data_IF_314258994224
#
_entry.id   IF_314258994224
#
_cell.length_a   1.000
_cell.length_b   1.000
_cell.length_c   1.000
_cell.angle_alpha   90.00
_cell.angle_beta   90.00
_cell.angle_gamma   90.00
#
_symmetry.space_group_name_H-M   'P 1'
#
loop_
_entity.id
_entity.type
_entity.pdbx_description
1 polymer ?
#
# COMPACT_ATOMS: atom_id res chain seq x y z
N UNK A 1 -32.53 -9.35 -2.89
CA UNK A 1 -31.82 -8.01 -1.60
C UNK A 1 -31.78 -9.12 -0.31
N UNK A 2 -30.83 -8.73 0.24
CA UNK A 2 -29.99 -9.32 1.36
C UNK A 2 -30.55 -8.45 2.46
N UNK A 3 -30.86 -9.00 3.69
CA UNK A 3 -31.21 -7.81 4.88
C UNK A 3 -29.32 -8.25 5.91
N UNK A 4 -29.09 -7.26 6.14
CA UNK A 4 -27.97 -7.30 6.48
C UNK A 4 -27.80 -6.59 7.76
N UNK A 5 -27.47 -6.86 9.29
CA UNK A 5 -27.26 -5.96 10.47
C UNK A 5 -26.33 -5.12 10.71
N UNK A 6 -26.37 -3.47 10.57
CA UNK A 6 -25.98 -2.78 10.95
C UNK A 6 -24.58 -2.93 11.56
N UNK A 7 -23.32 -2.56 11.46
CA UNK A 7 -21.97 -2.49 12.19
C UNK A 7 -22.03 -1.70 13.43
N UNK A 8 -23.12 -0.87 13.29
CA UNK A 8 -22.95 0.37 14.41
C UNK A 8 -23.86 0.43 15.55
N UNK A 9 -25.10 -0.07 15.02
CA UNK A 9 -26.36 0.24 15.68
C UNK A 9 -27.06 -0.89 15.81
N UNK A 10 -26.19 -1.69 14.73
CA UNK A 10 -27.43 -3.17 15.16
C UNK A 10 -28.91 -3.43 14.32
N UNK A 11 -29.07 -2.59 14.10
CA UNK A 11 -30.22 -2.38 13.55
C UNK A 11 -30.26 -3.35 11.70
N UNK A 12 -31.41 -3.91 11.61
CA UNK A 12 -31.38 -4.61 10.31
C UNK A 12 -32.10 -4.09 9.44
N UNK A 13 -31.16 -3.80 8.21
CA UNK A 13 -31.94 -2.79 7.19
C UNK A 13 -31.29 -3.49 5.77
N UNK A 14 -31.94 -3.22 4.26
CA UNK A 14 -31.81 -3.81 3.63
C UNK A 14 -30.60 -3.18 2.96
N UNK A 15 -29.65 -3.99 2.63
CA UNK A 15 -28.31 -3.08 1.90
C UNK A 15 -28.43 -3.37 0.53
N UNK A 16 -27.82 -1.94 0.05
CA UNK A 16 -27.84 -2.33 -1.84
C UNK A 16 -25.89 -2.33 -1.84
N UNK A 17 -25.26 -1.72 -0.31
CA UNK A 17 -23.62 -2.04 -1.03
C UNK A 17 -23.19 -1.58 1.05
N UNK A 18 -22.81 -1.73 1.13
CA UNK A 18 -21.71 -1.79 2.24
C UNK A 18 -22.79 -2.24 3.69
N UNK A 19 -22.04 -2.42 5.11
CA UNK A 19 -22.28 -3.05 6.27
C UNK A 19 -22.99 -1.68 7.10
N UNK A 20 -23.02 -0.54 6.53
CA UNK A 20 -23.94 0.27 7.65
C UNK A 20 -25.17 0.95 6.86
N UNK A 21 -26.04 1.12 7.64
CA UNK A 21 -27.51 1.73 7.39
C UNK A 21 -27.13 2.95 7.19
N UNK A 22 -27.65 4.24 6.56
CA UNK A 22 -28.03 5.19 6.13
C UNK A 22 -28.28 6.42 7.59
N UNK A 23 -28.78 5.95 8.17
CA UNK A 23 -28.91 7.28 9.49
C UNK A 23 -27.66 6.86 10.32
N UNK A 24 -26.52 6.23 10.23
CA UNK A 24 -25.14 5.59 10.64
C UNK A 24 -24.47 6.52 9.96
N UNK A 25 -24.76 6.22 8.77
CA UNK A 25 -23.71 7.14 8.01
C UNK A 25 -24.07 8.37 7.71
N UNK A 26 -25.41 9.38 7.86
CA UNK A 26 -25.26 10.45 8.17
C UNK A 26 -24.89 10.91 9.27
N UNK A 27 -24.75 9.83 10.70
CA UNK A 27 -24.39 10.77 12.13
C UNK A 27 -23.16 10.72 12.00
N UNK A 28 -22.07 10.20 10.88
CA UNK A 28 -20.55 9.93 10.82
C UNK A 28 -20.40 10.92 9.82
N UNK A 29 -20.82 11.46 8.87
CA UNK A 29 -20.65 12.50 8.22
C UNK A 29 -20.82 13.91 8.85
N UNK A 30 -21.78 13.86 9.80
CA UNK A 30 -22.03 15.18 10.14
C UNK A 30 -20.67 15.31 12.08
N UNK A 31 -20.57 13.96 12.34
CA UNK A 31 -19.42 14.05 13.19
C UNK A 31 -18.21 14.35 12.21
N UNK A 32 -17.76 13.36 11.34
CA UNK A 32 -16.34 14.02 10.55
C UNK A 32 -16.27 15.29 10.77
N UNK A 33 -16.50 16.41 10.51
CA UNK A 33 -15.81 17.61 10.59
C UNK A 33 -15.19 18.17 11.98
N UNK A 34 -16.24 17.57 13.18
CA UNK A 34 -16.37 17.96 14.56
C UNK A 34 -14.52 17.37 14.71
N UNK A 35 -14.65 16.03 14.60
CA UNK A 35 -13.17 15.03 14.62
C UNK A 35 -12.43 15.45 13.82
N UNK A 36 -12.19 15.91 12.53
CA UNK A 36 -11.23 16.88 12.00
C UNK A 36 -11.20 18.10 12.68
N UNK A 37 -11.45 18.90 13.04
CA UNK A 37 -11.45 20.00 13.85
C UNK A 37 -10.43 19.83 15.54
N UNK A 38 -11.05 18.76 15.96
CA UNK A 38 -10.15 17.89 17.12
C UNK A 38 -8.87 17.40 16.32
N UNK A 39 -8.56 17.28 15.51
CA UNK A 39 -7.50 16.46 15.16
C UNK A 39 -6.33 17.97 14.69
N UNK A 40 -7.16 18.68 13.99
CA UNK A 40 -6.12 20.20 13.50
C UNK A 40 -5.39 20.98 14.61
N UNK A 41 -6.18 20.93 16.04
CA UNK A 41 -6.31 21.09 17.30
C UNK A 41 -5.06 20.95 17.89
N UNK A 42 -4.82 19.43 17.66
CA UNK A 42 -4.06 18.22 18.00
C UNK A 42 -2.55 18.01 16.98
N UNK A 43 -2.33 18.58 15.86
CA UNK A 43 -2.10 17.97 15.04
C UNK A 43 -0.59 17.97 14.86
N UNK A 44 0.12 17.74 16.59
CA UNK A 44 1.73 17.82 16.54
C UNK A 44 1.85 16.08 17.01
N UNK A 45 0.82 15.69 17.64
CA UNK A 45 0.41 14.24 18.60
C UNK A 45 0.12 13.12 17.70
N UNK A 46 0.31 12.02 17.93
CA UNK A 46 -0.21 10.67 17.24
C UNK A 46 -1.21 10.34 18.52
N UNK A 47 -2.22 10.17 17.91
CA UNK A 47 -3.93 9.60 18.31
C UNK A 47 -3.84 8.50 17.88
N UNK A 48 -4.25 7.62 19.08
CA UNK A 48 -4.74 6.24 18.92
C UNK A 48 -6.39 6.61 18.20
N UNK A 49 -7.29 5.41 17.60
CA UNK A 49 -8.45 5.74 18.26
C UNK A 49 -9.30 6.03 19.38
N UNK A 50 -8.74 5.15 20.11
CA UNK A 50 -9.48 4.99 21.88
C UNK A 50 -9.24 6.80 22.56
N UNK A 51 -7.81 7.45 21.97
CA UNK A 51 -7.79 8.42 22.43
C UNK A 51 -8.76 9.81 21.66
N UNK A 52 -8.81 10.03 20.88
CA UNK A 52 -9.76 10.80 20.02
C UNK A 52 -10.81 10.25 20.79
N UNK A 53 -11.57 8.85 20.74
CA UNK A 53 -12.92 8.78 21.27
C UNK A 53 -13.03 9.41 22.84
N UNK A 54 -11.97 9.42 23.45
CA UNK A 54 -11.95 10.30 24.48
C UNK A 54 -12.00 11.40 24.75
N UNK A 55 -11.18 11.40 23.79
CA UNK A 55 -11.03 13.53 24.03
C UNK A 55 -12.00 14.10 23.73
N UNK A 56 -13.22 13.25 22.81
CA UNK A 56 -14.38 13.97 22.13
C UNK A 56 -15.72 13.51 22.82
N UNK A 57 -15.98 12.32 23.93
CA UNK A 57 -16.39 11.37 24.45
C UNK A 57 -17.17 10.67 23.43
N UNK A 58 -16.66 10.09 22.62
CA UNK A 58 -17.78 9.21 21.41
C UNK A 58 -17.46 7.88 21.53
N UNK A 59 -18.51 7.40 21.03
CA UNK A 59 -17.88 5.82 20.94
C UNK A 59 -16.85 4.93 20.27
N UNK A 60 -16.04 4.79 20.32
CA UNK A 60 -14.47 3.79 19.46
C UNK A 60 -15.50 3.79 18.17
N UNK A 61 -16.33 2.57 18.24
CA UNK A 61 -16.90 2.65 16.75
C UNK A 61 -17.16 3.57 15.58
N UNK A 62 -17.48 4.68 16.34
CA UNK A 62 -17.63 5.69 14.93
C UNK A 62 -16.03 6.47 14.24
N UNK A 63 -15.08 6.40 15.36
CA UNK A 63 -14.12 6.90 14.99
C UNK A 63 -13.19 5.56 14.13
N UNK A 64 -13.50 4.14 14.89
CA UNK A 64 -13.19 3.18 14.07
C UNK A 64 -13.86 3.06 12.23
N UNK A 65 -15.29 3.75 12.43
CA UNK A 65 -15.86 3.75 10.71
C UNK A 65 -15.21 4.78 10.30
N UNK A 66 -15.03 5.98 10.60
CA UNK A 66 -14.63 6.74 9.89
C UNK A 66 -12.75 6.87 9.07
N UNK A 67 -12.25 5.93 10.38
CA UNK A 67 -10.70 5.08 9.42
C UNK A 67 -11.32 4.03 8.60
N UNK A 68 -12.27 3.42 8.43
CA UNK A 68 -12.57 2.12 7.68
C UNK A 68 -13.44 2.80 6.42
N UNK A 69 -13.60 3.88 6.60
CA UNK A 69 -15.05 4.73 5.64
C UNK A 69 -13.71 5.82 4.32
N UNK A 70 -12.30 5.65 5.11
CA UNK A 70 -11.59 6.35 5.00
C UNK A 70 -11.28 7.72 4.89
N UNK A 71 -12.29 8.44 5.68
CA UNK A 71 -12.32 10.01 6.24
C UNK A 71 -10.95 10.42 6.62
N UNK A 72 -10.50 9.40 7.41
CA UNK A 72 -9.41 9.32 8.08
C UNK A 72 -8.42 8.63 8.06
N UNK A 73 -7.02 9.23 7.30
CA UNK A 73 -5.76 8.57 7.22
C UNK A 73 -5.36 8.60 8.42
N UNK A 74 -4.43 6.95 8.80
CA UNK A 74 -3.82 6.43 9.29
C UNK A 74 -2.47 6.90 9.16
N UNK A 75 -2.07 7.56 10.59
CA UNK A 75 -0.30 8.36 10.26
C UNK A 75 0.29 7.15 10.28
N UNK A 76 0.02 5.92 9.62
CA UNK A 76 1.51 5.28 9.39
C UNK A 76 2.30 5.64 8.86
N UNK A 77 3.48 6.42 9.73
CA UNK A 77 4.78 6.71 8.86
C UNK A 77 5.54 5.85 8.00
N UNK A 78 5.75 5.98 6.82
CA UNK A 78 6.20 5.13 6.27
C UNK A 78 7.89 5.04 6.86
N UNK A 79 8.03 3.67 7.59
CA UNK A 79 9.47 3.74 8.33
C UNK A 79 9.96 3.82 7.59
N UNK A 80 11.29 5.19 7.99
CA UNK A 80 12.47 5.63 7.37
C UNK A 80 13.72 4.54 6.75
N UNK A 81 13.48 4.08 7.49
CA UNK A 81 14.09 2.16 7.59
C UNK A 81 13.76 1.69 5.93
N UNK A 82 12.48 1.32 6.06
CA UNK A 82 11.73 0.41 4.96
C UNK A 82 11.72 1.52 3.51
N UNK A 83 11.34 2.69 3.76
CA UNK A 83 11.85 3.46 2.49
C UNK A 83 13.07 3.51 1.91
N UNK A 84 13.79 3.55 2.73
CA UNK A 84 15.88 3.45 2.94
C UNK A 84 15.91 1.83 1.87
N UNK A 85 15.62 1.15 2.40
CA UNK A 85 15.69 -0.52 2.10
C UNK A 85 15.15 -0.58 0.80
N UNK A 86 14.49 0.33 0.40
CA UNK A 86 13.02 -0.23 -0.92
C UNK A 86 13.96 0.65 -1.80
N UNK A 87 14.72 2.15 -1.94
CA UNK A 87 15.52 2.34 -2.64
C UNK A 87 17.07 1.94 -2.98
N UNK A 88 17.09 1.15 -1.77
CA UNK A 88 18.56 0.26 -2.07
C UNK A 88 18.52 -1.14 -2.97
N UNK A 89 16.96 -1.25 -2.73
CA UNK A 89 16.41 -2.77 -3.50
C UNK A 89 16.35 -2.60 -4.87
N UNK A 90 15.63 -1.07 -5.10
CA UNK A 90 15.52 -0.71 -6.28
C UNK A 90 16.67 -0.23 -7.01
N UNK A 91 17.52 -0.06 -6.37
CA UNK A 91 18.73 0.19 -7.03
C UNK A 91 19.75 -0.51 -7.22
N UNK A 92 19.57 -1.50 -6.68
CA UNK A 92 20.24 -2.81 -6.67
C UNK A 92 19.97 -3.75 -7.95
N UNK A 93 18.80 -3.59 -7.97
CA UNK A 93 17.97 -4.69 -8.87
C UNK A 93 18.29 -4.01 -10.55
N UNK A 94 18.29 -2.87 -10.69
CA UNK A 94 19.02 -1.57 -12.07
C UNK A 94 20.53 -2.22 -12.08
N UNK A 95 21.12 -2.28 -10.81
CA UNK A 95 22.54 -2.68 -11.34
C UNK A 95 22.89 -4.10 -11.55
N UNK A 96 21.59 -4.68 -11.31
CA UNK A 96 21.84 -6.23 -11.68
C UNK A 96 21.32 -6.48 -13.17
N UNK A 97 20.05 -5.64 -13.55
CA UNK A 97 19.54 -5.28 -14.51
C UNK A 97 20.61 -4.76 -15.98
N UNK A 98 21.85 -4.53 -15.34
CA UNK A 98 22.38 -3.63 -16.40
C UNK A 98 23.38 -4.16 -16.68
N UNK A 99 23.87 -5.16 -15.56
CA UNK A 99 25.57 -6.19 -15.73
C UNK A 99 25.02 -7.18 -16.24
N UNK A 100 23.37 -7.42 -16.40
CA UNK A 100 22.97 -8.78 -17.36
C UNK A 100 22.81 -8.45 -18.88
N UNK A 101 22.34 -7.38 -19.08
CA UNK A 101 22.19 -6.60 -20.17
C UNK A 101 23.57 -6.53 -20.76
N UNK A 102 24.71 -6.18 -20.57
CA UNK A 102 26.08 -6.13 -20.86
C UNK A 102 27.19 -7.23 -20.58
N UNK A 103 26.52 -8.34 -19.91
CA UNK A 103 27.06 -9.80 -19.71
C UNK A 103 25.96 -10.57 -21.12
N UNK A 104 24.91 -10.04 -21.58
CA UNK A 104 24.35 -10.90 -22.68
C UNK A 104 24.93 -10.44 -23.92
N UNK A 105 25.01 -9.26 -23.82
CA UNK A 105 25.60 -8.25 -24.85
C UNK A 105 27.28 -8.48 -25.49
N UNK A 106 27.99 -8.98 -24.52
CA UNK A 106 29.04 -9.51 -24.62
C UNK A 106 29.24 -11.11 -25.18
N UNK A 107 28.45 -12.09 -24.28
CA UNK A 107 28.12 -13.33 -24.79
C UNK A 107 27.98 -12.73 -26.82
N UNK A 108 26.82 -12.35 -27.03
CA UNK A 108 25.99 -12.00 -28.30
C UNK A 108 27.47 -11.83 -28.96
N UNK A 109 27.99 -10.72 -28.83
CA UNK A 109 29.38 -10.26 -29.55
C UNK A 109 30.91 -11.46 -29.99
N UNK A 110 30.43 -12.16 -28.70
CA UNK A 110 31.60 -13.82 -28.98
C UNK A 110 31.42 -14.29 -29.51
N UNK A 111 29.78 -14.66 -30.37
CA UNK A 111 29.30 -15.36 -31.37
C UNK A 111 29.14 -14.60 -32.39
N UNK A 112 29.10 -13.45 -32.66
CA UNK A 112 28.79 -12.74 -33.33
C UNK A 112 30.32 -12.78 -34.72
N UNK A 113 30.97 -12.50 -33.89
CA UNK A 113 32.78 -12.78 -34.13
C UNK A 113 33.20 -14.60 -34.51
N UNK A 114 32.45 -15.28 -34.48
CA UNK A 114 32.89 -16.65 -34.89
C UNK A 114 31.99 -17.46 -36.12
N UNK A 115 32.57 -17.28 -37.14
CA UNK A 115 32.16 -18.02 -38.27
C UNK A 115 31.63 -18.82 -38.20
N UNK A 116 30.66 -19.30 -38.87
CA UNK A 116 29.74 -20.42 -39.16
C UNK A 116 30.25 -21.97 -39.05
N UNK A 117 31.78 -22.05 -39.81
CA UNK A 117 32.64 -23.47 -39.19
C UNK A 117 32.98 -23.36 -38.21
N UNK A 118 33.53 -22.28 -37.22
CA UNK A 118 34.04 -22.59 -35.70
C UNK A 118 33.09 -23.00 -35.25
N UNK A 119 31.67 -22.92 -34.89
CA UNK A 119 30.64 -22.91 -33.80
C UNK A 119 30.64 -24.56 -33.86
N UNK A 120 30.34 -25.03 -35.35
CA UNK A 120 30.11 -26.37 -35.59
C UNK A 120 31.02 -27.50 -35.37
N UNK A 121 32.22 -27.21 -36.21
CA UNK A 121 33.08 -28.29 -36.00
C UNK A 121 34.68 -28.00 -34.93
N UNK A 122 34.65 -26.99 -34.40
CA UNK A 122 35.08 -26.49 -33.18
C UNK A 122 36.86 -26.37 -33.71
N UNK A 123 37.86 -25.50 -33.46
CA UNK A 123 38.85 -25.28 -33.38
C UNK A 123 39.82 -26.57 -32.96
N UNK A 124 39.49 -27.62 -33.73
CA UNK A 124 40.44 -28.95 -34.14
C UNK A 124 42.04 -28.87 -34.00
N UNK A 125 42.95 -27.95 -33.33
CA UNK A 125 44.48 -28.21 -33.81
C UNK A 125 44.96 -29.21 -33.12
N UNK A 126 44.70 -30.22 -34.48
CA UNK A 126 45.94 -31.36 -34.32
C UNK A 126 47.21 -30.93 -34.23
N UNK A 127 48.05 -30.71 -33.59
CA UNK A 127 49.75 -31.45 -33.51
C UNK A 127 49.96 -31.39 -32.32
#
# INVERSE_FOLDING_TARGET
>A
MNLVTCKLCGRLFSATRGKICVTCLDEIDDLYPKVREFLRDHSKESFNVEQIADGMDLDIRYVQALVELGYLDRGVKANPEEEEEKRRKEALARQLQASLENSASAKASENAGKMYGQQRYGTGKKK
#
